data_IF_886704761329
#
_entry.id   IF_886704761329
#
_cell.length_a   1.000
_cell.length_b   1.000
_cell.length_c   1.000
_cell.angle_alpha   90.00
_cell.angle_beta   90.00
_cell.angle_gamma   90.00
#
_symmetry.space_group_name_H-M   'P 1'
#
loop_
_entity.id
_entity.type
_entity.pdbx_description
1 polymer ?
#
# COMPACT_ATOMS: atom_id res chain seq x y z
N UNK A 1 -51.09 20.69 -24.15
CA UNK A 1 -50.34 19.94 -23.02
C UNK A 1 -49.77 20.44 -22.14
N UNK A 2 -50.00 20.10 -20.85
CA UNK A 2 -49.92 21.07 -19.63
C UNK A 2 -48.90 21.23 -18.96
N UNK A 3 -48.35 22.47 -18.57
CA UNK A 3 -46.83 22.49 -18.31
C UNK A 3 -46.73 21.73 -17.10
N UNK A 4 -47.36 21.96 -16.20
CA UNK A 4 -47.52 20.60 -14.70
C UNK A 4 -46.83 19.47 -14.95
N UNK A 5 -47.42 18.80 -16.35
CA UNK A 5 -46.80 17.38 -16.47
C UNK A 5 -45.71 17.15 -16.80
N UNK A 6 -44.95 18.51 -18.04
CA UNK A 6 -43.82 18.59 -18.20
C UNK A 6 -43.10 18.40 -17.41
N UNK A 7 -43.10 19.39 -16.45
CA UNK A 7 -42.20 19.79 -15.09
C UNK A 7 -42.19 18.59 -14.13
N UNK A 8 -43.40 18.08 -13.86
CA UNK A 8 -43.04 16.40 -13.51
C UNK A 8 -42.38 15.10 -14.40
N UNK A 9 -42.47 15.25 -15.07
CA UNK A 9 -41.63 14.30 -16.19
C UNK A 9 -40.09 14.91 -16.16
N UNK A 10 -39.80 16.39 -15.92
CA UNK A 10 -38.63 16.42 -15.90
C UNK A 10 -37.95 16.20 -14.42
N UNK A 11 -38.37 16.17 -13.51
CA UNK A 11 -37.80 16.45 -12.38
C UNK A 11 -38.02 14.30 -11.77
N UNK A 12 -38.88 13.64 -12.63
CA UNK A 12 -38.59 12.53 -12.28
C UNK A 12 -37.32 11.57 -13.15
N UNK A 13 -36.80 12.68 -14.51
CA UNK A 13 -35.86 12.40 -15.08
C UNK A 13 -34.62 12.60 -14.35
N UNK A 14 -34.76 14.02 -14.04
CA UNK A 14 -33.58 14.26 -12.82
C UNK A 14 -33.32 12.99 -11.41
N UNK A 15 -34.13 12.94 -11.22
CA UNK A 15 -33.99 11.86 -9.71
C UNK A 15 -33.70 10.56 -10.51
N UNK A 16 -34.26 10.08 -11.63
CA UNK A 16 -33.54 9.15 -11.99
C UNK A 16 -31.91 8.72 -12.35
N UNK A 17 -32.14 9.68 -12.66
CA UNK A 17 -30.35 10.30 -13.92
C UNK A 17 -29.45 10.23 -11.94
N UNK A 18 -29.71 10.88 -11.06
CA UNK A 18 -29.30 11.29 -9.79
C UNK A 18 -28.83 9.65 -9.45
N UNK A 19 -30.08 8.89 -9.09
CA UNK A 19 -30.38 7.26 -8.58
C UNK A 19 -29.09 6.69 -9.27
N UNK A 20 -29.49 6.32 -10.74
CA UNK A 20 -28.41 5.98 -12.19
C UNK A 20 -27.30 6.03 -11.53
N UNK A 21 -26.52 7.32 -11.14
CA UNK A 21 -25.50 7.79 -11.47
C UNK A 21 -24.97 7.44 -9.99
N UNK A 22 -25.87 7.37 -8.59
CA UNK A 22 -25.79 6.71 -7.27
C UNK A 22 -24.70 5.11 -7.28
N UNK A 23 -25.78 4.53 -8.13
CA UNK A 23 -25.65 3.15 -8.25
C UNK A 23 -24.43 2.99 -8.84
N UNK A 24 -24.03 3.52 -10.11
CA UNK A 24 -23.23 3.56 -11.08
C UNK A 24 -21.38 3.56 -9.82
N UNK A 25 -21.84 4.58 -9.20
CA UNK A 25 -20.68 4.99 -8.38
C UNK A 25 -20.21 3.53 -7.05
N UNK A 26 -21.20 3.09 -6.89
CA UNK A 26 -21.57 1.76 -5.73
C UNK A 26 -20.76 0.95 -6.66
N UNK A 27 -21.40 0.46 -7.82
CA UNK A 27 -20.77 -0.96 -8.41
C UNK A 27 -19.31 -0.50 -8.51
N UNK A 28 -18.79 0.30 -9.29
CA UNK A 28 -17.58 0.61 -9.61
C UNK A 28 -16.46 0.91 -8.00
N UNK A 29 -16.94 1.24 -7.14
CA UNK A 29 -16.58 1.07 -6.07
C UNK A 29 -16.58 -0.29 -5.06
N UNK A 30 -17.89 -0.97 -5.83
CA UNK A 30 -17.41 -2.28 -5.10
C UNK A 30 -16.62 -3.56 -6.13
N UNK A 31 -16.69 -2.80 -7.77
CA UNK A 31 -15.54 -3.46 -8.78
C UNK A 31 -13.97 -2.63 -8.16
N UNK A 32 -13.80 -2.16 -7.65
CA UNK A 32 -12.37 -1.34 -7.12
C UNK A 32 -11.95 -2.00 -6.15
N UNK A 33 -13.31 -2.38 -5.19
CA UNK A 33 -12.80 -3.38 -4.05
C UNK A 33 -12.16 -4.86 -4.31
N UNK A 34 -12.96 -5.20 -5.11
CA UNK A 34 -12.53 -6.85 -5.66
C UNK A 34 -11.32 -6.46 -6.37
N UNK A 35 -10.40 -5.70 -6.72
CA UNK A 35 -9.09 -5.56 -7.48
C UNK A 35 -7.94 -4.37 -6.30
N UNK A 36 -8.52 -4.50 -5.27
CA UNK A 36 -7.41 -4.00 -4.04
C UNK A 36 -6.77 -5.67 -3.35
N UNK A 37 -5.52 -5.51 -3.19
CA UNK A 37 -5.01 -6.45 -2.29
C UNK A 37 -5.69 -7.03 -0.76
N UNK A 38 -5.10 -8.26 -0.95
CA UNK A 38 -5.94 -8.54 0.27
C UNK A 38 -4.91 -9.24 1.25
N UNK A 39 -3.44 -9.23 0.78
CA UNK A 39 -2.41 -9.41 1.70
C UNK A 39 -1.13 -8.62 1.57
N UNK A 40 -1.13 -7.83 3.00
CA UNK A 40 0.36 -7.16 2.87
C UNK A 40 1.02 -7.06 3.62
N UNK A 41 2.64 -7.38 2.99
CA UNK A 41 3.69 -7.48 3.64
C UNK A 41 4.20 -6.59 4.32
N UNK A 42 4.34 -6.23 5.69
CA UNK A 42 5.06 -5.13 6.14
C UNK A 42 6.36 -5.64 6.86
N UNK A 43 6.90 -4.57 7.57
CA UNK A 43 8.44 -5.31 8.16
C UNK A 43 9.32 -4.28 8.27
N UNK A 44 10.78 -4.51 9.16
CA UNK A 44 12.07 -3.35 8.92
C UNK A 44 12.36 -3.25 7.73
N UNK A 45 12.98 -2.31 7.18
CA UNK A 45 13.97 -2.13 6.20
C UNK A 45 14.77 -3.49 6.25
N UNK A 46 15.62 -4.46 5.45
CA UNK A 46 16.49 -5.32 5.68
C UNK A 46 15.78 -6.52 6.26
N UNK A 47 14.20 -6.89 6.70
CA UNK A 47 14.00 -8.16 6.88
C UNK A 47 14.01 -9.63 5.75
N UNK A 48 14.41 -9.09 4.76
CA UNK A 48 14.18 -9.89 4.21
C UNK A 48 12.68 -9.83 3.05
N UNK A 49 11.50 -8.71 3.12
CA UNK A 49 10.83 -8.55 2.52
C UNK A 49 11.20 -8.80 0.56
N UNK A 50 11.97 -8.48 0.42
CA UNK A 50 12.17 -8.82 -1.43
C UNK A 50 11.92 -10.22 -1.77
N UNK A 51 12.67 -10.72 -0.88
CA UNK A 51 13.22 -12.56 -0.95
C UNK A 51 11.41 -12.88 -1.09
N UNK A 52 10.63 -12.78 0.50
CA UNK A 52 9.40 -12.91 0.27
C UNK A 52 8.13 -12.95 -0.77
N UNK A 53 8.55 -11.37 -1.33
CA UNK A 53 7.98 -11.12 -2.26
C UNK A 53 7.78 -11.63 -3.75
N UNK A 54 8.95 -12.08 -3.89
CA UNK A 54 9.35 -12.55 -4.53
C UNK A 54 8.95 -14.50 -4.85
N UNK A 55 9.02 -15.09 -3.70
CA UNK A 55 8.76 -16.52 -3.40
C UNK A 55 6.98 -16.67 -3.56
N UNK A 56 6.64 -15.57 -2.55
CA UNK A 56 5.14 -15.44 -2.68
C UNK A 56 4.24 -14.95 -4.29
N UNK A 57 5.07 -14.64 -5.18
CA UNK A 57 4.55 -14.46 -6.53
C UNK A 57 5.29 -15.28 -7.63
N UNK A 58 5.85 -16.79 -6.75
CA UNK A 58 5.75 -17.80 -7.68
C UNK A 58 4.86 -18.75 -7.44
N UNK A 59 4.18 -18.81 -6.26
CA UNK A 59 2.95 -19.45 -6.28
C UNK A 59 1.62 -18.84 -7.01
N UNK A 60 1.07 -20.25 -7.62
CA UNK A 60 -0.02 -20.32 -8.79
C UNK A 60 -1.39 -18.94 -8.20
N UNK A 61 -1.52 -19.27 -6.96
CA UNK A 61 -3.01 -18.55 -6.98
C UNK A 61 -2.61 -17.25 -5.81
N UNK A 62 -1.16 -16.30 -5.76
CA UNK A 62 -0.51 -15.16 -5.67
C UNK A 62 0.14 -14.61 -6.86
N UNK A 63 -1.07 -13.29 -6.79
CA UNK A 63 -0.12 -12.67 -7.48
C UNK A 63 0.28 -11.24 -6.51
N UNK A 64 1.67 -10.92 -6.76
CA UNK A 64 2.57 -9.68 -6.01
C UNK A 64 2.19 -8.57 -6.73
N UNK A 65 2.08 -7.02 -6.49
CA UNK A 65 2.07 -5.99 -7.46
C UNK A 65 3.26 -5.84 -7.94
N UNK A 66 3.40 -5.10 -8.76
CA UNK A 66 4.55 -4.50 -9.94
C UNK A 66 4.24 -3.39 -10.43
N UNK A 67 5.36 -2.26 -9.53
CA UNK A 67 6.60 -2.98 -9.04
C UNK A 67 6.34 -3.16 -7.11
N UNK A 68 7.65 -3.68 -6.81
CA UNK A 68 7.65 -3.69 -5.10
C UNK A 68 7.62 -2.38 -4.84
N UNK A 69 7.08 -2.52 -3.27
CA UNK A 69 7.01 -1.14 -2.71
C UNK A 69 5.96 -0.04 -3.37
N UNK A 70 5.13 -0.31 -3.70
CA UNK A 70 4.13 0.61 -3.79
C UNK A 70 4.38 2.11 -3.16
N UNK A 71 3.98 1.50 -1.68
CA UNK A 71 4.30 2.73 -0.13
C UNK A 71 2.82 3.51 -0.51
N UNK A 72 1.88 2.84 -1.31
CA UNK A 72 0.55 3.87 -1.34
C UNK A 72 0.31 4.60 0.07
N UNK A 73 0.08 3.47 1.17
CA UNK A 73 -0.53 4.30 2.15
C UNK A 73 0.27 5.28 3.07
N UNK A 74 1.60 5.36 2.27
CA UNK A 74 2.66 6.44 3.13
C UNK A 74 1.86 7.76 2.27
N UNK A 75 1.84 8.89 3.20
CA UNK A 75 0.96 10.22 2.95
C UNK A 75 1.52 11.07 1.97
N UNK A 76 2.97 11.15 2.36
CA UNK A 76 4.33 11.97 1.87
C UNK A 76 4.54 11.28 0.72
N UNK A 77 4.17 9.86 0.41
CA UNK A 77 4.83 9.25 -1.15
C UNK A 77 3.48 8.90 -1.93
N UNK A 78 2.59 8.23 -2.34
CA UNK A 78 1.68 7.98 -3.25
C UNK A 78 0.39 7.97 -2.59
N UNK A 79 -0.07 8.45 -1.38
CA UNK A 79 -1.49 8.42 -0.68
C UNK A 79 -2.66 9.15 -1.73
N UNK A 80 -2.07 10.52 -2.43
CA UNK A 80 -2.49 11.14 -2.69
C UNK A 80 -2.95 10.90 -4.54
N UNK A 81 -2.41 9.87 -5.32
CA UNK A 81 -2.30 9.08 -6.49
C UNK A 81 -3.89 8.40 -6.53
N UNK A 82 -4.57 7.76 -5.04
CA UNK A 82 -5.69 7.27 -5.09
C UNK A 82 -6.05 5.89 -5.28
N UNK A 83 -7.19 5.54 -4.69
CA UNK A 83 -7.26 4.05 -4.68
C UNK A 83 -7.29 3.21 -5.73
N UNK A 84 -8.09 4.61 -6.95
CA UNK A 84 -7.91 3.94 -8.48
C UNK A 84 -6.29 3.43 -8.80
N UNK A 85 -5.41 4.39 -8.48
CA UNK A 85 -3.90 4.11 -8.85
C UNK A 85 -3.31 2.85 -7.89
N UNK A 86 -3.78 2.74 -7.27
CA UNK A 86 -3.45 1.74 -6.26
C UNK A 86 -4.11 0.36 -7.04
N UNK A 87 -4.97 0.15 -7.15
CA UNK A 87 -6.15 -1.06 -7.74
C UNK A 87 -5.24 -1.05 -9.01
N UNK A 88 -4.92 -0.74 -9.72
CA UNK A 88 -4.14 -0.59 -10.87
C UNK A 88 -3.22 -1.64 -11.35
N UNK A 89 -2.72 -1.72 -9.87
CA UNK A 89 -1.20 -2.52 -9.95
C UNK A 89 -1.59 -3.89 -9.53
N UNK A 90 -2.61 -4.80 -9.33
CA UNK A 90 -3.56 -5.93 -8.80
C UNK A 90 -3.97 -6.63 -10.19
N UNK A 91 -3.59 -7.95 -10.13
CA UNK A 91 -4.21 -8.80 -10.96
C UNK A 91 -5.67 -9.27 -10.37
N UNK A 92 -7.35 -8.86 -11.06
CA UNK A 92 -8.61 -8.87 -10.58
C UNK A 92 -8.41 -10.90 -10.26
N UNK A 93 -8.04 -11.39 -11.43
CA UNK A 93 -7.74 -12.53 -11.44
C UNK A 93 -7.49 -13.87 -10.49
N UNK A 94 -6.84 -12.84 -9.74
CA UNK A 94 -5.73 -13.41 -8.60
C UNK A 94 -6.38 -14.08 -7.78
N UNK A 95 -7.08 -14.95 -6.83
CA UNK A 95 -7.46 -14.96 -5.57
C UNK A 95 -6.75 -14.41 -4.48
N UNK A 96 -5.33 -14.39 -4.35
CA UNK A 96 -4.62 -13.38 -3.47
C UNK A 96 -3.69 -12.89 -3.78
N UNK A 97 -3.93 -11.37 -3.95
CA UNK A 97 -3.08 -10.11 -4.33
C UNK A 97 -2.54 -9.17 -3.36
N UNK A 98 -1.10 -9.64 -3.73
CA UNK A 98 -0.22 -8.95 -2.14
C UNK A 98 0.37 -8.10 -2.77
N UNK A 99 0.84 -6.95 -1.67
CA UNK A 99 1.89 -5.88 -1.87
C UNK A 99 3.01 -6.03 -0.66
N UNK A 100 4.40 -5.74 -0.97
CA UNK A 100 5.12 -5.22 0.02
C UNK A 100 5.71 -3.99 0.00
N UNK A 101 5.62 -3.10 1.22
CA UNK A 101 6.43 -2.24 1.15
C UNK A 101 6.39 -1.46 2.52
N UNK A 102 7.82 -2.28 2.96
CA UNK A 102 8.79 -1.99 4.28
C UNK A 102 8.44 -0.77 5.35
N UNK A 103 8.43 0.41 4.30
CA UNK A 103 7.81 2.00 4.96
C UNK A 103 6.92 1.86 5.45
N UNK A 104 5.66 0.70 5.11
CA UNK A 104 4.62 1.22 6.42
C UNK A 104 4.97 0.80 8.28
N UNK A 105 6.10 0.46 8.62
CA UNK A 105 6.75 0.17 10.10
C UNK A 105 7.17 1.43 10.01
N UNK A 106 7.92 2.31 9.29
CA UNK A 106 8.84 3.57 9.52
C UNK A 106 8.24 4.52 10.40
N UNK A 107 7.75 4.28 11.50
CA UNK A 107 7.70 5.20 12.58
C UNK A 107 8.59 5.66 13.59
N UNK A 108 8.66 7.30 13.33
CA UNK A 108 8.09 8.27 13.38
C UNK A 108 8.06 8.85 12.13
N UNK A 109 8.75 8.21 11.16
CA UNK A 109 8.69 8.83 10.05
C UNK A 109 7.75 9.18 9.11
N UNK A 110 6.86 8.21 8.73
CA UNK A 110 5.40 8.20 8.55
C UNK A 110 4.32 7.59 9.28
N UNK A 111 3.70 8.45 9.30
CA UNK A 111 2.33 8.44 10.46
C UNK A 111 1.07 8.54 9.91
N UNK A 112 0.19 7.17 9.94
CA UNK A 112 -1.57 7.62 10.06
C UNK A 112 -1.12 6.24 8.83
N UNK A 113 -0.43 5.53 8.78
CA UNK A 113 -0.34 4.64 7.70
C UNK A 113 -1.42 3.24 8.23
N UNK A 114 -1.55 2.93 9.38
CA UNK A 114 -2.78 2.13 9.93
C UNK A 114 -3.98 2.28 9.63
N UNK A 115 -4.20 3.51 9.77
CA UNK A 115 -5.33 4.35 9.72
C UNK A 115 -5.87 4.67 7.90
N UNK A 116 -4.81 5.10 7.41
CA UNK A 116 -5.43 4.79 5.84
C UNK A 116 -5.55 3.22 5.40
N UNK A 117 -4.66 2.82 5.84
CA UNK A 117 -4.86 0.96 5.46
C UNK A 117 -6.19 0.51 6.10
N UNK A 118 -6.10 0.16 7.08
CA UNK A 118 -7.69 0.28 8.01
C UNK A 118 -9.24 0.77 7.38
N UNK A 119 -9.16 2.37 6.40
CA UNK A 119 -9.70 2.95 6.01
C UNK A 119 -10.42 1.99 4.96
N UNK A 120 -9.23 1.83 4.18
CA UNK A 120 -9.50 1.11 2.18
C UNK A 120 -9.71 -0.59 2.32
N UNK A 121 -8.72 -1.09 2.95
CA UNK A 121 -8.59 -2.45 2.78
C UNK A 121 -8.21 -3.32 4.18
N UNK A 122 -9.62 -2.75 5.34
CA UNK A 122 -9.89 -3.74 6.69
C UNK A 122 -9.90 -4.89 6.87
N UNK A 123 -9.86 -5.80 5.70
CA UNK A 123 -10.07 -6.59 5.69
C UNK A 123 -8.40 -7.83 5.19
N UNK A 124 -7.64 -7.36 4.86
CA UNK A 124 -6.20 -7.44 4.15
C UNK A 124 -5.74 -8.52 5.40
N UNK A 125 -5.12 -9.09 5.17
CA UNK A 125 -4.00 -9.99 5.58
C UNK A 125 -2.97 -9.62 5.95
N UNK A 126 -1.94 -9.43 7.22
CA UNK A 126 -1.19 -9.02 7.38
C UNK A 126 0.31 -9.76 7.50
N UNK A 127 1.26 -9.58 6.82
CA UNK A 127 2.61 -10.73 7.67
C UNK A 127 3.83 -9.38 7.64
N UNK A 128 3.69 -9.41 9.28
CA UNK A 128 4.73 -8.29 9.42
C UNK A 128 6.60 -9.58 9.74
N UNK A 129 7.47 -8.90 8.72
CA UNK A 129 8.86 -9.65 8.84
C UNK A 129 9.06 -8.77 9.68
N UNK A 130 10.31 -9.45 10.85
CA UNK A 130 11.20 -8.95 11.27
C UNK A 130 12.03 -9.75 11.21
N UNK A 131 13.51 -9.66 12.47
CA UNK A 131 14.84 -9.95 11.66
C UNK A 131 15.54 -9.66 13.18
N UNK A 132 16.32 -10.11 13.28
CA UNK A 132 17.65 -9.87 14.40
C UNK A 132 18.02 -8.46 14.52
N UNK A 133 17.60 -7.56 15.38
CA UNK A 133 18.30 -5.99 15.05
C UNK A 133 19.72 -5.64 14.85
N UNK A 134 20.35 -6.92 15.54
CA UNK A 134 22.23 -6.48 14.97
C UNK A 134 22.71 -6.56 13.53
N UNK A 135 21.57 -8.15 13.21
CA UNK A 135 21.78 -8.73 11.31
C UNK A 135 20.90 -7.31 10.74
N UNK A 136 20.11 -7.08 11.35
CA UNK A 136 19.11 -5.78 10.60
C UNK A 136 20.13 -5.05 10.05
N UNK A 137 20.34 -3.89 11.51
CA UNK A 137 21.63 -3.09 11.30
C UNK A 137 22.64 -2.81 10.37
N UNK A 138 23.18 -3.82 10.38
CA UNK A 138 24.28 -4.64 9.96
C UNK A 138 24.38 -4.97 8.27
N UNK A 139 23.02 -5.43 7.97
CA UNK A 139 22.65 -5.08 6.68
C UNK A 139 21.82 -4.28 5.84
N UNK A 140 21.38 -3.18 6.76
CA UNK A 140 20.99 -1.95 6.36
C UNK A 140 22.39 -0.70 6.44
N UNK A 141 23.43 -0.65 7.10
CA UNK A 141 24.52 -0.50 6.46
C UNK A 141 25.38 -0.37 5.16
N UNK A 142 25.48 -2.17 4.81
CA UNK A 142 25.99 -2.27 3.96
C UNK A 142 25.41 -2.24 2.70
N UNK A 143 24.35 -2.57 2.94
CA UNK A 143 22.43 -1.91 1.74
C UNK A 143 23.16 -0.73 1.23
N UNK A 144 23.18 0.75 2.09
CA UNK A 144 24.06 2.05 1.95
C UNK A 144 25.41 2.34 1.43
N UNK A 145 26.14 1.38 1.95
CA UNK A 145 27.74 1.76 1.40
C UNK A 145 27.50 1.36 -0.05
N UNK A 146 26.95 -0.13 -0.24
CA UNK A 146 27.03 -0.35 -1.74
C UNK A 146 26.35 0.27 -2.63
N UNK A 147 25.55 1.15 -2.22
CA UNK A 147 24.90 2.45 -3.40
C UNK A 147 25.59 3.47 -2.60
N UNK A 148 26.27 3.66 -2.58
CA UNK A 148 26.71 5.34 -2.21
C UNK A 148 26.28 5.94 -1.21
N UNK A 149 25.02 5.62 -0.68
CA UNK A 149 24.44 6.76 0.58
C UNK A 149 24.91 7.01 1.67
N UNK A 150 26.40 5.95 1.99
CA UNK A 150 27.15 5.84 3.15
C UNK A 150 27.92 5.72 2.65
N UNK A 151 29.43 6.64 3.63
CA UNK A 151 30.82 6.54 3.49
C UNK A 151 31.49 6.39 4.66
N UNK A 152 30.77 6.57 5.89
CA UNK A 152 31.48 6.01 7.04
C UNK A 152 31.88 5.29 7.10
N UNK A 153 33.10 4.45 8.15
CA UNK A 153 33.14 3.61 8.52
C UNK A 153 31.95 2.36 9.42
N UNK A 154 31.78 1.25 9.76
CA UNK A 154 30.99 0.93 10.68
C UNK A 154 31.37 1.35 11.84
N UNK A 155 31.92 1.24 12.79
CA UNK A 155 31.84 1.87 13.80
C UNK A 155 31.37 3.02 14.01
N UNK A 156 31.56 3.90 13.34
CA UNK A 156 31.23 5.39 13.27
C UNK A 156 29.52 5.77 12.90
N UNK A 157 29.77 4.86 11.73
CA UNK A 157 28.00 4.26 11.21
C UNK A 157 26.64 4.02 12.14
N UNK A 158 27.41 2.72 12.81
CA UNK A 158 26.64 2.11 14.08
C UNK A 158 26.49 2.49 15.31
N UNK A 159 27.63 3.29 15.53
CA UNK A 159 28.27 3.63 17.12
C UNK A 159 27.06 5.21 17.60
N UNK A 160 26.13 5.68 16.67
CA UNK A 160 25.11 6.71 16.78
C UNK A 160 23.78 6.01 17.07
N UNK A 161 23.51 5.85 18.68
CA UNK A 161 22.48 5.81 19.39
C UNK A 161 21.35 6.38 18.90
N UNK A 162 21.32 7.78 17.76
CA UNK A 162 19.96 8.71 17.13
C UNK A 162 20.66 8.18 15.52
N UNK A 163 21.17 7.30 15.18
CA UNK A 163 21.80 6.96 13.52
C UNK A 163 20.67 6.47 12.92
N UNK A 164 20.19 6.64 11.61
CA UNK A 164 19.07 6.00 11.22
C UNK A 164 19.15 4.41 11.24
N UNK A 165 20.80 3.68 11.24
CA UNK A 165 20.43 2.11 11.17
C UNK A 165 19.87 1.69 12.75
N UNK A 166 20.19 2.37 13.86
CA UNK A 166 19.24 2.16 15.20
C UNK A 166 17.84 2.60 15.01
N UNK A 167 17.73 3.85 14.86
CA UNK A 167 16.56 4.67 15.50
C UNK A 167 15.46 4.10 14.44
N UNK A 168 15.56 3.21 13.17
CA UNK A 168 14.76 3.47 11.97
C UNK A 168 14.19 1.67 12.00
N UNK A 169 14.29 0.85 12.90
CA UNK A 169 13.75 -0.65 13.32
C UNK A 169 12.31 -0.70 13.22
#
# INVERSE_FOLDING_TARGET
EDPADDAMVARARERFAAERRHLDRRRRQAERRGSLPNLIVIGGLKCGTTSLHHYLNLHPQIAMSRPKELNFFVAELNWELGPEWYASHFDRAAPVRGETSPHYTNLPRFEGVAERMRSLIPDARIVYMVRDPIDRMLSHYLHNLGAGYESKGIDEALGDPNGSYVSRS
#
